data_IF_379624779073
#
_entry.id   IF_379624779073
#
_cell.length_a   1.000
_cell.length_b   1.000
_cell.length_c   1.000
_cell.angle_alpha   90.00
_cell.angle_beta   90.00
_cell.angle_gamma   90.00
#
_symmetry.space_group_name_H-M   'P 1'
#
loop_
_entity.id
_entity.type
_entity.pdbx_description
1 polymer ?
#
# COMPACT_ATOMS: atom_id res chain seq x y z
N UNK A 1 70.30 9.27 32.64
CA UNK A 1 70.32 10.75 31.40
C UNK A 1 68.90 10.13 30.67
N UNK A 2 68.10 11.43 30.82
CA UNK A 2 68.06 11.70 29.66
C UNK A 2 67.12 10.89 28.84
N UNK A 3 66.19 11.38 28.41
CA UNK A 3 64.96 12.79 27.83
C UNK A 3 63.89 12.21 27.47
N UNK A 4 62.93 12.98 27.92
CA UNK A 4 61.30 12.67 27.75
C UNK A 4 61.26 13.83 26.98
N UNK A 5 60.97 12.96 25.40
CA UNK A 5 60.62 13.98 24.31
C UNK A 5 59.13 14.54 24.33
N UNK A 6 59.10 15.42 24.57
CA UNK A 6 57.48 16.20 23.98
C UNK A 6 57.27 16.71 22.96
N UNK A 7 56.14 15.89 22.47
CA UNK A 7 56.00 15.94 20.58
C UNK A 7 54.46 16.63 21.22
N UNK A 8 53.65 18.48 20.63
CA UNK A 8 52.48 18.54 20.86
C UNK A 8 51.46 18.12 19.66
N UNK A 9 51.04 17.43 19.69
CA UNK A 9 50.01 17.16 18.76
C UNK A 9 48.67 18.50 18.53
N UNK A 10 49.29 19.25 18.11
CA UNK A 10 48.10 20.34 16.88
C UNK A 10 47.28 19.73 16.13
N UNK A 11 46.03 19.53 16.38
CA UNK A 11 45.11 18.77 15.25
C UNK A 11 43.36 19.53 15.80
N UNK A 12 42.33 19.95 15.14
CA UNK A 12 41.71 21.09 14.16
C UNK A 12 40.65 21.26 14.28
N UNK A 13 40.25 22.90 14.54
CA UNK A 13 38.89 22.74 14.56
C UNK A 13 37.83 22.35 13.27
N UNK A 14 37.35 21.11 12.85
CA UNK A 14 37.06 20.82 12.25
C UNK A 14 35.31 19.97 12.52
N UNK A 15 35.34 19.96 14.09
CA UNK A 15 33.99 18.94 14.32
C UNK A 15 32.82 19.20 14.70
N UNK A 16 32.39 20.48 14.13
CA UNK A 16 31.35 21.62 14.22
C UNK A 16 30.12 21.27 13.18
N UNK A 17 30.50 21.08 12.02
CA UNK A 17 29.87 20.72 10.91
C UNK A 17 29.32 19.62 10.62
N UNK A 18 30.68 18.26 11.63
CA UNK A 18 29.97 17.04 11.23
C UNK A 18 29.01 16.55 12.50
N UNK A 19 28.89 17.59 13.48
CA UNK A 19 28.14 16.91 14.10
C UNK A 19 26.50 17.96 13.93
N UNK A 20 26.47 18.97 13.46
CA UNK A 20 25.15 19.32 12.77
C UNK A 20 24.80 18.88 11.44
N UNK A 21 25.44 17.82 10.48
CA UNK A 21 24.70 17.08 9.65
C UNK A 21 24.24 15.57 10.36
N UNK A 22 25.46 14.97 11.09
CA UNK A 22 24.61 13.80 12.14
C UNK A 22 23.41 14.04 12.65
N UNK A 23 23.06 15.28 13.54
CA UNK A 23 21.77 15.29 14.29
C UNK A 23 20.42 16.21 12.80
N UNK A 24 21.04 16.41 11.73
CA UNK A 24 20.27 16.55 10.76
C UNK A 24 19.42 14.83 9.80
N UNK A 25 20.34 14.37 9.41
CA UNK A 25 20.62 12.67 9.18
C UNK A 25 19.43 12.16 10.53
N UNK A 26 20.05 12.24 11.61
CA UNK A 26 19.44 11.95 12.69
C UNK A 26 17.62 12.09 13.08
N UNK A 27 17.08 13.20 12.49
CA UNK A 27 16.23 14.31 12.32
C UNK A 27 14.93 13.27 11.81
N UNK A 28 15.74 13.30 10.31
CA UNK A 28 15.04 12.96 8.83
C UNK A 28 14.75 11.45 9.31
N UNK A 29 15.81 10.55 9.80
CA UNK A 29 15.77 8.74 10.25
C UNK A 29 14.84 8.97 11.04
N UNK A 30 14.56 10.03 11.93
CA UNK A 30 13.35 9.53 13.38
C UNK A 30 12.09 10.19 12.31
N UNK A 31 12.07 11.19 11.95
CA UNK A 31 10.81 11.37 11.30
C UNK A 31 10.05 10.35 10.04
N UNK A 32 11.46 9.95 9.11
CA UNK A 32 11.02 8.58 8.51
C UNK A 32 10.31 7.26 9.50
N UNK A 33 11.37 7.42 10.53
CA UNK A 33 10.53 6.04 11.48
C UNK A 33 9.35 5.81 11.93
N UNK A 34 9.11 7.39 12.38
CA UNK A 34 7.63 7.80 12.65
C UNK A 34 6.07 7.48 11.67
N UNK A 35 6.74 8.26 10.56
CA UNK A 35 6.03 8.15 9.09
C UNK A 35 6.09 6.58 8.77
N UNK A 36 6.56 5.99 8.67
CA UNK A 36 6.33 4.23 8.55
C UNK A 36 5.91 3.76 9.75
N UNK A 37 5.90 3.89 11.31
CA UNK A 37 5.73 3.40 11.84
C UNK A 37 3.51 3.36 11.76
N UNK A 38 3.35 5.01 11.46
CA UNK A 38 1.95 5.46 11.43
C UNK A 38 1.38 4.82 10.32
N UNK A 39 2.42 4.39 9.39
CA UNK A 39 1.63 3.24 8.01
C UNK A 39 1.43 2.14 8.99
N UNK A 40 2.05 1.54 9.94
CA UNK A 40 1.78 -0.12 10.01
C UNK A 40 0.55 0.24 11.22
N UNK A 41 0.18 1.57 11.37
CA UNK A 41 -0.90 1.42 12.86
C UNK A 41 -2.13 1.56 12.66
N UNK A 42 -1.84 2.01 10.73
CA UNK A 42 -3.47 2.47 10.18
C UNK A 42 -3.55 1.10 9.39
N UNK A 43 -3.06 0.14 9.27
CA UNK A 43 -2.97 -1.43 8.65
C UNK A 43 -4.00 -2.21 9.42
N UNK A 44 -4.18 -1.79 10.60
CA UNK A 44 -4.75 -3.05 11.53
C UNK A 44 -6.43 -2.94 12.02
N UNK A 45 -7.24 -1.76 10.90
CA UNK A 45 -8.32 -1.98 10.64
C UNK A 45 -8.72 -2.46 9.34
N UNK A 46 -8.11 -2.14 8.13
CA UNK A 46 -8.51 -2.43 6.73
C UNK A 46 -7.51 -3.46 5.90
N UNK A 47 -6.49 -4.18 6.50
CA UNK A 47 -6.06 -5.78 6.00
C UNK A 47 -6.99 -6.95 6.50
N UNK A 48 -7.72 -6.96 5.75
CA UNK A 48 -7.96 -8.40 5.23
C UNK A 48 -6.78 -9.12 4.78
N UNK A 49 -5.93 -9.80 6.04
CA UNK A 49 -4.73 -10.63 6.29
C UNK A 49 -5.49 -12.00 5.63
N UNK A 50 -5.12 -12.46 4.41
CA UNK A 50 -4.68 -13.90 4.12
C UNK A 50 -4.04 -14.66 5.10
N UNK A 51 -4.51 -14.32 6.25
CA UNK A 51 -3.18 -15.65 6.62
C UNK A 51 -3.55 -16.76 6.68
N UNK A 52 -1.88 -16.94 5.32
CA UNK A 52 -1.63 -18.31 4.75
C UNK A 52 -1.39 -19.26 6.38
N UNK A 53 -2.23 -19.96 7.29
CA UNK A 53 -2.54 -20.63 8.00
C UNK A 53 -1.56 -22.22 6.99
N UNK A 54 -0.06 -22.17 7.71
CA UNK A 54 0.17 -23.72 7.18
C UNK A 54 -0.51 -24.77 8.45
N UNK A 55 -1.32 -25.17 7.45
CA UNK A 55 -1.94 -26.46 8.40
C UNK A 55 -3.59 -26.66 8.00
N UNK A 56 -4.00 -27.31 6.67
CA UNK A 56 -4.52 -28.07 6.76
C UNK A 56 -4.62 -28.41 5.21
N UNK A 57 -4.77 -30.22 4.81
CA UNK A 57 -5.02 -30.50 3.47
C UNK A 57 -6.06 -30.06 3.04
N UNK A 58 -6.78 -28.95 3.09
CA UNK A 58 -7.83 -28.59 1.99
C UNK A 58 -7.60 -28.30 0.52
N UNK A 59 -8.03 -29.11 -0.21
CA UNK A 59 -7.91 -29.08 -1.63
C UNK A 59 -7.48 -27.76 -1.97
N UNK A 60 -6.99 -27.24 -2.84
CA UNK A 60 -6.50 -26.00 -2.90
C UNK A 60 -8.01 -25.58 -3.59
N UNK A 61 -8.44 -24.43 -3.74
CA UNK A 61 -9.67 -23.64 -3.42
C UNK A 61 -9.52 -24.00 -5.29
N UNK A 62 -10.77 -23.88 -6.10
CA UNK A 62 -10.62 -24.18 -7.74
C UNK A 62 -10.73 -22.73 -8.04
N UNK A 63 -10.14 -22.09 -9.17
CA UNK A 63 -10.14 -20.84 -9.61
C UNK A 63 -11.27 -20.02 -9.66
N UNK A 64 -12.36 -21.06 -10.07
CA UNK A 64 -13.62 -20.59 -9.91
C UNK A 64 -13.83 -19.76 -8.20
N UNK A 65 -14.04 -20.44 -7.53
CA UNK A 65 -14.14 -19.81 -6.28
C UNK A 65 -13.10 -18.05 -5.82
N UNK A 66 -11.80 -18.57 -6.12
CA UNK A 66 -11.00 -17.47 -6.25
C UNK A 66 -11.43 -16.34 -6.67
N UNK A 67 -11.76 -16.33 -8.09
CA UNK A 67 -12.42 -15.23 -8.76
C UNK A 67 -13.71 -14.73 -8.35
N UNK A 68 -14.32 -15.61 -7.65
CA UNK A 68 -15.76 -15.18 -6.93
C UNK A 68 -15.30 -14.43 -5.59
N UNK A 69 -14.43 -15.02 -4.51
CA UNK A 69 -13.84 -13.91 -3.61
C UNK A 69 -12.98 -12.87 -4.14
N UNK A 70 -12.53 -12.91 -5.47
CA UNK A 70 -11.84 -11.39 -5.53
C UNK A 70 -13.06 -10.69 -5.99
N UNK A 71 -14.02 -10.93 -6.93
CA UNK A 71 -15.13 -9.88 -7.39
C UNK A 71 -15.98 -9.65 -6.06
N UNK A 72 -16.41 -10.25 -5.28
CA UNK A 72 -16.85 -9.58 -3.40
C UNK A 72 -15.94 -8.44 -3.21
N UNK A 73 -14.42 -9.25 -3.17
CA UNK A 73 -13.78 -7.48 -2.36
C UNK A 73 -13.77 -6.62 -3.30
N UNK A 74 -13.87 -6.80 -4.50
CA UNK A 74 -13.51 -5.41 -5.56
C UNK A 74 -15.00 -5.14 -5.70
N UNK A 75 -16.05 -5.27 -5.30
CA UNK A 75 -17.71 -5.17 -5.34
C UNK A 75 -17.76 -3.96 -4.21
N UNK A 76 -16.70 -5.08 -2.70
CA UNK A 76 -16.95 -4.33 -1.87
C UNK A 76 -16.49 -2.89 -1.45
N UNK A 77 -15.36 -2.93 -2.02
CA UNK A 77 -14.31 -1.70 -2.01
C UNK A 77 -14.99 0.31 -3.21
N UNK A 78 -15.71 -0.89 -4.43
CA UNK A 78 -16.43 -0.06 -5.14
C UNK A 78 -17.56 0.75 -4.61
N UNK A 79 -18.29 -0.47 -3.69
CA UNK A 79 -19.29 0.33 -3.16
C UNK A 79 -19.25 1.26 -1.94
N UNK A 80 -17.67 1.35 -1.17
CA UNK A 80 -16.90 2.31 -0.47
C UNK A 80 -16.30 3.47 -0.93
N UNK A 81 -16.44 3.27 -2.59
CA UNK A 81 -16.22 4.43 -3.19
C UNK A 81 -14.85 4.36 -3.73
N UNK A 82 -14.49 3.71 -4.27
CA UNK A 82 -12.38 3.16 -4.94
C UNK A 82 -13.23 2.54 -6.36
N UNK A 83 -12.39 3.90 -7.34
CA UNK A 83 -12.69 4.29 -8.63
C UNK A 83 -12.38 3.40 -8.98
N UNK A 84 -11.14 2.80 -8.58
CA UNK A 84 -10.07 1.67 -9.45
C UNK A 84 -10.86 0.50 -9.15
N UNK A 85 -11.42 -0.32 -8.09
CA UNK A 85 -12.25 -1.13 -8.05
C UNK A 85 -13.34 -1.42 -8.60
N UNK A 86 -14.46 0.07 -8.33
CA UNK A 86 -15.19 0.18 -9.59
C UNK A 86 -15.10 -0.36 -10.82
N UNK A 87 -14.10 0.24 -11.11
CA UNK A 87 -13.66 0.03 -12.96
C UNK A 87 -13.51 -1.74 -13.01
N UNK A 88 -12.90 -2.11 -12.11
CA UNK A 88 -12.30 -3.69 -12.72
C UNK A 88 -13.50 -4.84 -11.94
N UNK A 89 -14.29 -4.39 -11.50
CA UNK A 89 -16.12 -4.86 -10.59
C UNK A 89 -16.55 -4.68 -11.93
N UNK A 90 -16.94 -3.29 -12.53
CA UNK A 90 -17.44 -3.53 -13.66
C UNK A 90 -17.32 -4.05 -15.25
N UNK A 91 -15.98 -4.62 -15.23
CA UNK A 91 -15.00 -4.99 -16.17
C UNK A 91 -15.64 -6.60 -16.05
N UNK A 92 -15.51 -7.23 -14.75
CA UNK A 92 -15.49 -8.65 -14.26
C UNK A 92 -17.35 -9.13 -14.74
N UNK A 93 -17.73 -8.05 -14.32
CA UNK A 93 -19.17 -8.59 -14.55
C UNK A 93 -19.71 -8.34 -16.18
N UNK A 94 -19.05 -7.92 -17.04
CA UNK A 94 -19.36 -7.72 -18.12
C UNK A 94 -18.20 -8.97 -18.87
N UNK A 95 -16.85 -9.26 -18.63
CA UNK A 95 -16.14 -10.63 -19.58
C UNK A 95 -16.19 -11.65 -18.49
N UNK A 96 -17.05 -11.52 -17.05
CA UNK A 96 -17.28 -12.63 -16.68
C UNK A 96 -16.89 -14.01 -17.14
N UNK A 97 -17.84 -14.42 -17.96
CA UNK A 97 -18.07 -15.66 -18.39
C UNK A 97 -16.46 -16.45 -19.67
N UNK A 98 -16.25 -15.01 -20.03
CA UNK A 98 -15.47 -15.29 -21.18
C UNK A 98 -13.88 -15.36 -20.40
N UNK A 99 -13.42 -14.68 -19.51
CA UNK A 99 -12.12 -14.49 -18.81
C UNK A 99 -11.91 -15.38 -17.73
N UNK A 100 -13.07 -15.26 -16.93
CA UNK A 100 -13.02 -16.01 -15.82
C UNK A 100 -13.90 -17.73 -15.53
N UNK A 101 -14.59 -17.46 -16.81
CA UNK A 101 -15.11 -18.95 -16.58
C UNK A 101 -16.79 -18.81 -15.70
N UNK A 102 -16.73 -17.80 -15.42
CA UNK A 102 -17.85 -17.54 -14.07
C UNK A 102 -18.52 -15.80 -14.12
N UNK A 103 -20.09 -16.36 -14.08
CA UNK A 103 -20.55 -14.94 -14.25
C UNK A 103 -20.79 -14.50 -12.62
N UNK A 104 -20.84 -13.13 -12.59
CA UNK A 104 -20.80 -12.46 -11.46
C UNK A 104 -22.00 -11.38 -11.09
N UNK A 105 -22.42 -11.35 -10.43
CA UNK A 105 -23.69 -10.85 -9.98
C UNK A 105 -23.61 -9.51 -9.46
N UNK A 106 -24.51 -8.10 -9.79
CA UNK A 106 -24.59 -7.63 -8.92
C UNK A 106 -25.57 -6.53 -8.98
N UNK A 107 -26.56 -5.94 -8.24
CA UNK A 107 -27.52 -4.94 -8.48
C UNK A 107 -27.71 -3.74 -9.55
N UNK A 108 -28.89 -3.31 -10.25
CA UNK A 108 -28.81 -2.50 -10.82
C UNK A 108 -28.31 -1.42 -10.35
N UNK A 109 -28.69 -1.10 -9.11
CA UNK A 109 -28.27 -0.04 -8.53
C UNK A 109 -26.43 0.10 -8.04
N UNK A 110 -26.60 -1.02 -7.76
CA UNK A 110 -24.82 -0.65 -7.52
C UNK A 110 -23.76 -0.73 -8.90
N UNK A 111 -24.50 -1.10 -10.07
CA UNK A 111 -24.00 -1.17 -11.12
C UNK A 111 -23.90 0.51 -11.44
N UNK A 112 -24.86 1.37 -11.29
CA UNK A 112 -25.25 2.32 -11.89
C UNK A 112 -24.51 3.42 -10.86
N UNK A 113 -24.35 3.45 -9.61
CA UNK A 113 -23.79 3.87 -8.86
C UNK A 113 -22.05 3.36 -8.87
N UNK A 114 -21.37 2.23 -9.61
CA UNK A 114 -19.84 2.23 -9.89
C UNK A 114 -19.70 3.07 -11.11
N UNK A 115 -20.57 3.17 -12.09
CA UNK A 115 -20.74 3.87 -13.69
C UNK A 115 -20.51 5.21 -13.18
N UNK A 116 -21.12 5.97 -12.13
CA UNK A 116 -21.12 6.96 -11.89
C UNK A 116 -19.63 7.47 -11.28
N UNK A 117 -18.72 6.48 -10.67
CA UNK A 117 -17.68 6.63 -9.52
C UNK A 117 -16.79 6.79 -10.88
N UNK A 118 -16.46 5.88 -11.27
CA UNK A 118 -15.59 5.73 -12.74
C UNK A 118 -15.63 6.96 -13.34
N UNK A 119 -17.02 7.79 -13.70
CA UNK A 119 -16.91 9.35 -14.68
C UNK A 119 -16.53 10.23 -13.52
N UNK A 120 -17.01 10.10 -12.84
CA UNK A 120 -16.24 11.75 -11.70
C UNK A 120 -15.24 11.24 -11.45
N UNK A 121 -14.52 9.84 -10.89
CA UNK A 121 -12.94 9.57 -11.23
C UNK A 121 -11.80 9.88 -12.03
N UNK A 122 -12.55 9.70 -13.36
CA UNK A 122 -11.71 10.15 -14.64
C UNK A 122 -11.08 11.72 -14.85
N UNK A 123 -12.08 12.34 -14.57
CA UNK A 123 -12.45 13.88 -14.50
C UNK A 123 -11.01 14.17 -13.46
N UNK A 124 -10.49 13.50 -12.14
CA UNK A 124 -9.92 13.89 -11.29
C UNK A 124 -8.48 13.85 -11.65
N UNK A 125 -8.38 12.53 -12.13
CA UNK A 125 -6.55 12.21 -12.43
C UNK A 125 -6.55 13.21 -13.59
N UNK A 126 -7.25 13.36 -14.59
CA UNK A 126 -6.77 14.82 -15.61
C UNK A 126 -6.42 15.91 -15.38
N UNK A 127 -6.89 16.42 -14.19
CA UNK A 127 -5.80 17.54 -13.91
C UNK A 127 -5.22 17.95 -12.81
N UNK A 128 -4.48 16.77 -12.82
CA UNK A 128 -2.77 16.48 -11.95
C UNK A 128 -1.91 16.70 -13.50
N UNK A 129 -1.72 17.17 -14.34
CA UNK A 129 -0.39 17.48 -15.28
C UNK A 129 -0.06 18.86 -14.97
#
# INVERSE_FOLDING_TARGET
MKYESTKPSHHHPRNRLTARVLLVMAMACGAFIVLSANVAADETSALVGVRVSDGDITAPPSERSVWTEVFATLAQRADAGSVEAARLALQMLRLGPLIYGVSFEASAWQVQRWQRQVVEGGEVGMNRC
#
